data_IF_446095338813
#
_entry.id   IF_446095338813
#
_cell.length_a   1.000
_cell.length_b   1.000
_cell.length_c   1.000
_cell.angle_alpha   90.00
_cell.angle_beta   90.00
_cell.angle_gamma   90.00
#
_symmetry.space_group_name_H-M   'P 1'
#
loop_
_entity.id
_entity.type
_entity.pdbx_description
1 polymer ?
#
# COMPACT_ATOMS: atom_id res chain seq x y z
N UNK A 1 -1.09 -52.40 11.43
CA UNK A 1 -1.89 -51.95 10.60
C UNK A 1 -3.40 -51.30 10.85
N UNK A 2 -4.02 -51.38 11.51
CA UNK A 2 -5.14 -50.59 11.67
C UNK A 2 -5.25 -49.15 12.48
N UNK A 3 -3.77 -48.90 13.49
CA UNK A 3 -3.46 -47.85 13.47
C UNK A 3 -3.13 -46.85 13.08
N UNK A 4 -2.20 -47.13 12.00
CA UNK A 4 -1.65 -46.35 10.92
C UNK A 4 -2.28 -45.85 9.63
N UNK A 5 -3.64 -46.90 9.17
CA UNK A 5 -4.52 -46.36 8.58
C UNK A 5 -5.19 -45.63 9.31
N UNK A 6 -5.93 -45.44 10.52
CA UNK A 6 -6.54 -44.34 11.55
C UNK A 6 -5.79 -42.88 11.28
N UNK A 7 -4.23 -43.19 11.50
CA UNK A 7 -3.54 -41.57 11.23
C UNK A 7 -3.68 -41.10 10.02
N UNK A 8 -3.62 -41.96 9.43
CA UNK A 8 -3.87 -41.74 7.57
C UNK A 8 -5.10 -40.97 7.65
N UNK A 9 -5.99 -41.44 8.25
CA UNK A 9 -7.02 -40.50 7.89
C UNK A 9 -7.73 -39.72 8.78
N UNK A 10 -7.25 -39.82 9.47
CA UNK A 10 -7.34 -38.54 10.13
C UNK A 10 -6.22 -37.25 9.85
N UNK A 11 -5.31 -37.68 9.53
CA UNK A 11 -4.25 -36.50 8.88
C UNK A 11 -4.70 -36.24 7.53
N UNK A 12 -5.61 -36.71 6.71
CA UNK A 12 -6.13 -36.67 5.15
C UNK A 12 -7.61 -35.69 5.99
N UNK A 13 -8.09 -36.19 6.91
CA UNK A 13 -9.59 -34.98 7.53
C UNK A 13 -9.00 -33.56 7.71
N UNK A 14 -7.72 -33.47 8.21
CA UNK A 14 -7.57 -32.19 8.71
C UNK A 14 -6.87 -31.40 7.66
N UNK A 15 -6.76 -31.67 6.67
CA UNK A 15 -6.77 -30.60 4.86
C UNK A 15 -7.68 -30.20 4.07
N UNK A 16 -8.80 -30.25 5.17
CA UNK A 16 -10.37 -29.99 3.70
C UNK A 16 -10.45 -28.65 4.60
N UNK A 17 -10.20 -28.07 5.86
CA UNK A 17 -10.62 -26.67 6.37
C UNK A 17 -9.89 -25.83 5.42
N UNK A 18 -9.83 -25.97 4.51
CA UNK A 18 -9.39 -24.32 3.80
C UNK A 18 -10.50 -23.63 3.23
N UNK A 19 -10.77 -22.72 4.08
CA UNK A 19 -11.50 -21.86 3.90
C UNK A 19 -11.04 -21.00 2.76
N UNK A 20 -11.93 -21.21 1.90
CA UNK A 20 -11.55 -20.09 0.54
C UNK A 20 -12.13 -18.56 0.90
N UNK A 21 -11.61 -17.65 1.01
CA UNK A 21 -12.06 -16.28 0.92
C UNK A 21 -12.87 -16.10 -0.42
N UNK A 22 -14.33 -15.84 0.37
CA UNK A 22 -15.63 -15.73 -0.79
C UNK A 22 -15.31 -14.23 -1.49
N UNK A 23 -14.73 -13.98 -2.88
CA UNK A 23 -14.97 -12.69 -2.14
C UNK A 23 -15.76 -12.35 -3.68
N UNK A 24 -16.63 -11.16 -3.65
CA UNK A 24 -17.89 -10.50 -4.75
C UNK A 24 -17.54 -10.69 -5.94
N UNK A 25 -18.12 -11.55 -7.07
CA UNK A 25 -17.83 -11.15 -8.49
C UNK A 25 -17.55 -10.20 -8.80
N UNK A 26 -16.69 -10.27 -9.98
CA UNK A 26 -16.34 -8.69 -10.61
C UNK A 26 -17.41 -7.66 -11.04
N UNK A 27 -17.45 -6.57 -10.67
CA UNK A 27 -18.30 -5.62 -10.93
C UNK A 27 -18.43 -5.31 -12.56
N UNK A 28 -19.29 -5.03 -13.04
CA UNK A 28 -18.90 -3.99 -14.21
C UNK A 28 -19.05 -2.38 -14.66
N UNK A 29 -19.07 -2.34 -12.92
CA UNK A 29 -19.41 -0.74 -12.36
C UNK A 29 -18.00 -0.11 -11.42
N UNK A 30 -17.45 0.96 -11.75
CA UNK A 30 -16.57 1.41 -10.78
C UNK A 30 -16.62 1.39 -9.25
N UNK A 31 -18.24 2.26 -9.30
CA UNK A 31 -19.04 2.10 -7.93
C UNK A 31 -19.60 0.62 -7.40
N UNK A 32 -19.21 -0.12 -6.65
CA UNK A 32 -20.37 -1.19 -6.12
C UNK A 32 -20.83 -0.70 -4.58
N UNK A 33 -21.63 -0.58 -4.50
CA UNK A 33 -22.44 -0.94 -2.96
C UNK A 33 -23.63 -2.07 -2.48
N UNK A 34 -23.28 -3.03 -2.12
CA UNK A 34 -23.57 -4.00 -1.86
C UNK A 34 -24.52 -3.90 -0.04
N UNK A 35 -24.45 -2.66 0.28
CA UNK A 35 -24.83 -2.10 1.29
C UNK A 35 -26.16 -1.12 1.13
N UNK A 36 -26.14 -0.79 0.23
CA UNK A 36 -27.30 0.21 0.08
C UNK A 36 -27.17 1.20 0.47
N UNK A 37 -25.85 1.53 1.10
CA UNK A 37 -25.34 3.11 1.82
C UNK A 37 -26.00 4.47 1.01
N UNK A 38 -25.56 4.22 -0.36
CA UNK A 38 -25.63 5.35 -1.10
C UNK A 38 -26.68 5.07 -1.93
N UNK A 39 -27.86 6.29 -2.09
CA UNK A 39 -28.69 6.50 -3.32
C UNK A 39 -28.17 6.15 -4.88
N UNK A 40 -29.30 6.15 -5.59
CA UNK A 40 -29.06 5.67 -7.10
C UNK A 40 -28.57 7.16 -7.97
N UNK A 41 -28.61 8.03 -7.59
CA UNK A 41 -28.44 9.51 -8.00
C UNK A 41 -26.75 9.82 -7.32
N UNK A 42 -26.73 9.37 -6.10
CA UNK A 42 -25.38 9.31 -5.62
C UNK A 42 -24.23 8.25 -6.23
N UNK A 43 -24.72 7.23 -6.18
CA UNK A 43 -24.33 6.13 -7.14
C UNK A 43 -23.68 6.53 -8.55
N UNK A 44 -24.90 6.74 -9.41
CA UNK A 44 -24.35 7.03 -10.42
C UNK A 44 -23.57 8.76 -10.96
N UNK A 45 -23.71 9.32 -10.10
CA UNK A 45 -22.72 10.48 -9.86
C UNK A 45 -21.33 10.19 -9.76
N UNK A 46 -20.79 9.27 -8.60
CA UNK A 46 -19.87 8.88 -8.68
C UNK A 46 -18.92 8.14 -10.19
N UNK A 47 -20.15 7.35 -10.06
CA UNK A 47 -20.05 6.53 -11.42
C UNK A 47 -19.33 7.64 -12.61
N UNK A 48 -20.05 8.41 -12.93
CA UNK A 48 -19.70 9.16 -13.62
C UNK A 48 -18.16 10.40 -14.04
N UNK A 49 -18.30 10.23 -12.33
CA UNK A 49 -17.12 10.98 -12.00
C UNK A 49 -15.85 10.59 -12.38
N UNK A 50 -16.09 9.08 -12.07
CA UNK A 50 -14.87 8.42 -12.22
C UNK A 50 -14.82 7.43 -13.75
N UNK A 51 -16.01 7.23 -14.49
CA UNK A 51 -15.76 6.78 -15.66
C UNK A 51 -15.09 7.84 -16.47
N UNK A 52 -15.33 8.85 -16.12
CA UNK A 52 -14.99 10.42 -17.00
C UNK A 52 -13.48 9.95 -16.56
N UNK A 53 -13.05 9.91 -15.52
CA UNK A 53 -11.39 10.29 -15.30
C UNK A 53 -10.57 8.47 -15.86
N UNK A 54 -11.15 7.60 -15.80
CA UNK A 54 -10.84 6.77 -16.69
C UNK A 54 -10.50 6.84 -18.26
N UNK A 55 -11.38 7.49 -18.52
CA UNK A 55 -11.53 7.69 -20.09
C UNK A 55 -10.16 8.88 -20.37
N UNK A 56 -9.92 9.41 -19.40
CA UNK A 56 -9.58 10.66 -19.67
C UNK A 56 -7.93 10.28 -19.17
N UNK A 57 -7.60 9.10 -18.44
CA UNK A 57 -6.24 8.92 -17.99
C UNK A 57 -5.85 7.59 -18.01
N UNK A 58 -6.90 6.73 -18.48
CA UNK A 58 -6.81 5.21 -18.56
C UNK A 58 -6.39 4.65 -17.02
N UNK A 59 -6.74 5.52 -15.94
CA UNK A 59 -6.72 4.95 -14.42
C UNK A 59 -7.81 4.83 -14.01
N UNK A 60 -8.08 3.60 -12.97
CA UNK A 60 -9.26 2.87 -12.64
C UNK A 60 -9.28 2.99 -11.04
N UNK A 61 -10.20 4.46 -10.55
CA UNK A 61 -10.78 4.19 -9.47
C UNK A 61 -11.57 3.40 -8.96
N UNK A 62 -11.76 2.07 -8.02
CA UNK A 62 -13.07 1.62 -8.00
C UNK A 62 -13.31 2.01 -6.79
N UNK A 63 -14.80 2.04 -6.28
CA UNK A 63 -14.98 2.35 -4.68
C UNK A 63 -15.86 1.11 -4.50
N UNK A 64 -15.58 0.51 -3.32
CA UNK A 64 -16.46 -0.83 -3.19
C UNK A 64 -17.01 -1.02 -1.54
N UNK A 65 -18.37 -0.85 -1.55
CA UNK A 65 -18.40 -0.58 -0.24
C UNK A 65 -19.65 -2.28 0.58
N UNK A 66 -18.79 -2.76 1.26
CA UNK A 66 -19.24 -3.93 1.92
C UNK A 66 -20.18 -3.91 3.51
N UNK A 67 -20.59 -4.89 3.66
CA UNK A 67 -21.26 -4.83 4.64
C UNK A 67 -19.87 -4.56 6.16
N UNK A 68 -18.99 -6.07 5.36
CA UNK A 68 -18.05 -6.82 6.61
C UNK A 68 -17.32 -7.25 6.31
N UNK A 69 -16.12 -7.31 6.14
CA UNK A 69 -14.52 -7.96 5.71
C UNK A 69 -14.59 -9.12 6.23
N UNK A 70 -15.56 -10.22 7.69
CA UNK A 70 -15.25 -10.48 8.35
C UNK A 70 -13.67 -10.28 9.54
N UNK A 71 -13.21 -11.40 9.41
CA UNK A 71 -11.87 -11.66 10.32
C UNK A 71 -10.72 -11.21 9.97
N UNK A 72 -10.90 -10.89 8.40
CA UNK A 72 -9.63 -10.40 7.33
C UNK A 72 -9.05 -9.26 8.28
N UNK A 73 -7.91 -8.59 7.85
CA UNK A 73 -7.57 -7.42 7.41
C UNK A 73 -7.65 -7.00 6.32
N UNK A 74 -8.09 -5.20 6.23
CA UNK A 74 -9.02 -4.45 5.60
C UNK A 74 -7.95 -4.50 4.24
N UNK A 75 -6.68 -4.08 4.35
CA UNK A 75 -5.76 -4.00 3.62
C UNK A 75 -5.35 -5.19 2.66
N UNK A 76 -5.77 -6.51 3.66
CA UNK A 76 -5.07 -7.80 2.69
C UNK A 76 -6.51 -7.66 2.03
N UNK A 77 -7.44 -8.12 2.78
CA UNK A 77 -9.04 -8.31 1.71
C UNK A 77 -8.67 -7.39 0.39
N UNK A 78 -8.58 -6.13 0.52
CA UNK A 78 -9.05 -5.04 -0.01
C UNK A 78 -8.02 -5.52 -1.32
N UNK A 79 -6.28 -5.49 -1.04
CA UNK A 79 -5.35 -6.36 -2.11
C UNK A 79 -5.74 -7.24 -3.00
N UNK A 80 -6.20 -8.41 -2.30
CA UNK A 80 -6.89 -9.59 -2.77
C UNK A 80 -7.69 -8.99 -3.89
N UNK A 81 -8.99 -8.86 -3.50
CA UNK A 81 -10.03 -8.11 -4.00
C UNK A 81 -9.50 -7.47 -5.44
N UNK A 82 -8.62 -6.59 -4.91
CA UNK A 82 -7.70 -5.52 -6.61
C UNK A 82 -7.73 -6.24 -7.16
N UNK A 83 -6.90 -7.79 -6.70
CA UNK A 83 -6.24 -8.45 -8.09
C UNK A 83 -7.28 -9.18 -8.44
N UNK A 84 -8.09 -10.09 -7.84
CA UNK A 84 -9.44 -10.82 -8.12
C UNK A 84 -10.04 -10.05 -8.98
N UNK A 85 -10.42 -8.70 -9.26
CA UNK A 85 -11.19 -8.17 -9.84
C UNK A 85 -10.26 -7.87 -11.09
N UNK A 86 -9.09 -7.40 -10.62
CA UNK A 86 -8.27 -6.56 -12.18
C UNK A 86 -8.51 -5.56 -12.44
N UNK A 87 -8.23 -4.65 -11.11
CA UNK A 87 -8.86 -3.14 -11.13
C UNK A 87 -7.60 -2.75 -11.67
N UNK A 88 -7.49 -1.65 -13.03
CA UNK A 88 -6.65 -0.89 -13.46
C UNK A 88 -6.49 -1.87 -14.97
N UNK A 89 -5.08 -1.41 -16.07
CA UNK A 89 -4.53 -2.00 -17.04
C UNK A 89 -3.84 -2.87 -16.48
N UNK A 90 -3.95 -4.41 -17.61
CA UNK A 90 -2.56 -5.31 -17.45
C UNK A 90 -1.08 -4.26 -18.18
N UNK A 91 -0.17 -4.83 -17.67
CA UNK A 91 0.96 -3.92 -17.78
C UNK A 91 0.98 -2.63 -17.28
N UNK A 92 -0.03 -1.61 -17.23
CA UNK A 92 0.35 -0.58 -16.02
C UNK A 92 0.04 -0.59 -15.20
N UNK A 93 -0.88 -1.36 -14.81
CA UNK A 93 -1.14 -1.68 -12.98
C UNK A 93 -1.55 -0.28 -12.89
N UNK A 94 -2.37 0.56 -13.03
CA UNK A 94 -3.01 1.56 -12.49
C UNK A 94 -4.28 2.12 -12.07
N UNK A 95 -4.63 0.76 -11.32
CA UNK A 95 -5.65 0.68 -10.22
C UNK A 95 -5.41 1.39 -8.98
N UNK A 96 -6.90 1.83 -8.54
CA UNK A 96 -7.31 1.96 -6.75
C UNK A 96 -8.07 1.59 -6.23
N UNK A 97 -8.05 0.91 -5.55
CA UNK A 97 -9.25 0.74 -4.79
C UNK A 97 -9.59 1.02 -3.71
N UNK A 98 -10.55 1.87 -3.32
CA UNK A 98 -11.18 2.15 -2.26
C UNK A 98 -12.21 1.24 -1.62
N UNK A 99 -12.27 0.69 -0.67
CA UNK A 99 -12.50 -0.57 0.19
C UNK A 99 -13.40 -0.13 1.70
N UNK A 100 -14.10 -0.20 1.32
CA UNK A 100 -15.70 0.39 2.59
C UNK A 100 -16.13 -0.76 3.48
N UNK A 101 -15.57 -1.12 4.58
CA UNK A 101 -16.86 -2.19 5.34
C UNK A 101 -17.35 -1.32 6.28
N UNK A 102 -18.75 -0.99 6.04
CA UNK A 102 -19.50 -0.38 6.85
C UNK A 102 -19.47 -0.71 7.81
N UNK A 103 -19.81 -2.13 8.31
CA UNK A 103 -20.48 -3.06 9.79
C UNK A 103 -19.13 -2.59 10.51
N UNK A 104 -18.05 -2.55 9.77
CA UNK A 104 -16.56 -3.01 10.26
C UNK A 104 -16.08 -1.59 11.13
N UNK A 105 -16.48 -0.51 10.29
CA UNK A 105 -16.50 0.92 10.01
C UNK A 105 -14.72 1.39 9.75
N UNK A 106 -14.76 0.42 8.76
CA UNK A 106 -13.32 0.13 8.59
C UNK A 106 -12.58 0.44 6.76
N UNK A 107 -11.90 1.36 6.65
CA UNK A 107 -11.49 1.37 4.61
C UNK A 107 -10.44 1.58 4.74
N UNK A 108 -9.87 0.91 3.66
CA UNK A 108 -8.59 0.73 2.79
C UNK A 108 -9.03 1.58 1.57
N UNK A 109 -7.45 2.26 1.16
CA UNK A 109 -7.43 2.27 0.18
C UNK A 109 -6.17 1.78 -0.57
N UNK A 110 -5.88 1.07 -1.70
CA UNK A 110 -5.14 0.34 -2.29
C UNK A 110 -5.03 0.45 -3.36
N UNK A 111 -3.10 0.99 -3.87
CA UNK A 111 -3.01 1.18 -4.77
C UNK A 111 -2.49 0.13 -5.66
N UNK A 112 -2.32 0.09 -7.35
CA UNK A 112 -1.51 -0.89 -7.94
C UNK A 112 -0.50 -0.27 -7.84
N UNK A 113 0.70 -0.99 -8.42
CA UNK A 113 2.05 -0.22 -8.54
C UNK A 113 2.35 0.50 -9.81
N UNK A 114 1.90 0.58 -10.69
CA UNK A 114 1.63 1.98 -11.43
C UNK A 114 1.15 3.23 -11.39
N UNK A 115 0.16 3.37 -9.81
CA UNK A 115 -0.60 4.53 -8.89
C UNK A 115 0.34 4.97 -8.07
N UNK A 116 1.24 3.54 -7.35
CA UNK A 116 1.99 3.83 -6.17
C UNK A 116 2.80 5.76 -6.13
N UNK A 117 3.29 5.72 -7.25
CA UNK A 117 4.32 6.93 -7.56
C UNK A 117 3.65 8.20 -7.72
N UNK A 118 2.37 8.06 -7.73
CA UNK A 118 1.43 9.38 -7.47
C UNK A 118 0.47 9.47 -6.28
N UNK A 119 0.04 8.28 -5.82
CA UNK A 119 -0.23 8.03 -4.51
C UNK A 119 0.26 6.82 -3.91
N UNK A 120 1.28 7.63 -3.04
CA UNK A 120 2.08 6.53 -2.12
C UNK A 120 1.13 6.53 -1.14
N UNK A 121 1.41 5.60 0.41
CA UNK A 121 1.01 5.31 1.04
C UNK A 121 0.64 6.25 2.02
N UNK A 122 1.33 7.27 2.18
CA UNK A 122 1.29 8.39 2.74
C UNK A 122 0.17 9.27 2.17
N UNK A 123 -0.32 9.66 1.02
CA UNK A 123 -1.41 10.32 0.76
C UNK A 123 -2.05 9.10 0.48
N UNK A 124 -2.53 8.02 0.81
CA UNK A 124 -3.21 7.16 1.11
C UNK A 124 -3.79 7.37 2.50
N UNK A 125 -3.38 7.38 3.20
CA UNK A 125 -3.14 7.60 4.65
C UNK A 125 -3.45 8.94 4.94
N UNK A 126 -3.24 10.39 4.81
CA UNK A 126 -4.03 11.48 4.17
C UNK A 126 -5.06 12.04 4.36
N UNK A 127 -5.57 11.38 2.61
CA UNK A 127 -7.14 11.25 1.97
C UNK A 127 -7.89 10.57 3.10
N UNK A 128 -7.59 9.35 3.56
CA UNK A 128 -8.41 8.98 4.67
C UNK A 128 -8.95 9.79 6.07
N UNK A 129 -7.84 10.23 6.88
CA UNK A 129 -7.92 11.15 7.72
C UNK A 129 -8.82 12.23 7.82
N UNK A 130 -8.47 12.67 6.13
CA UNK A 130 -9.11 13.99 6.25
C UNK A 130 -9.72 13.98 5.36
N UNK A 131 -10.06 13.54 4.94
CA UNK A 131 -11.54 13.26 3.71
C UNK A 131 -12.49 12.12 3.77
N UNK A 132 -12.08 10.96 4.10
CA UNK A 132 -13.05 10.15 4.73
C UNK A 132 -13.75 9.74 6.14
N UNK A 133 -12.91 9.94 7.12
CA UNK A 133 -12.72 9.75 8.74
C UNK A 133 -14.01 10.83 8.66
N UNK A 134 -13.73 11.86 8.76
CA UNK A 134 -14.22 12.72 9.38
C UNK A 134 -16.14 12.75 8.68
N UNK A 135 -16.29 12.43 7.48
CA UNK A 135 -17.51 12.64 6.81
C UNK A 135 -17.83 10.86 7.33
N UNK A 136 -17.13 10.19 7.63
CA UNK A 136 -17.90 8.98 7.84
C UNK A 136 -18.24 9.12 9.30
N UNK A 137 -17.60 9.40 10.19
CA UNK A 137 -17.98 9.88 11.61
C UNK A 137 -19.35 10.51 11.90
N UNK A 138 -19.68 11.73 11.06
CA UNK A 138 -20.57 12.25 10.83
C UNK A 138 -21.53 11.38 9.86
N UNK A 139 -21.34 10.30 9.59
CA UNK A 139 -22.51 9.51 8.99
C UNK A 139 -22.86 9.91 7.43
N UNK A 140 -21.90 11.22 6.69
CA UNK A 140 -22.28 11.28 5.74
C UNK A 140 -20.93 10.51 4.42
N UNK A 141 -21.61 9.19 4.05
CA UNK A 141 -20.79 8.44 3.42
C UNK A 141 -20.32 9.04 2.43
N UNK A 142 -21.60 9.56 1.47
CA UNK A 142 -21.40 9.94 -0.18
C UNK A 142 -20.13 10.93 -0.31
N UNK A 143 -20.64 12.07 0.85
CA UNK A 143 -19.59 13.43 1.02
C UNK A 143 -18.28 12.99 1.09
N UNK A 144 -17.70 11.86 1.96
CA UNK A 144 -16.70 11.75 2.48
C UNK A 144 -15.69 10.53 1.28
N UNK A 145 -16.99 10.12 0.40
CA UNK A 145 -16.47 9.09 -0.97
C UNK A 145 -16.08 10.26 -1.66
N UNK A 146 -16.76 11.38 -2.22
CA UNK A 146 -17.01 11.94 -2.87
C UNK A 146 -15.68 13.11 -2.84
N UNK A 147 -15.27 13.73 -1.64
CA UNK A 147 -13.61 14.33 -1.27
C UNK A 147 -12.71 13.07 -1.33
N UNK A 148 -12.82 11.67 -1.17
CA UNK A 148 -11.56 11.10 -1.28
C UNK A 148 -11.12 11.17 -2.44
N UNK A 149 -12.25 10.32 -3.46
CA UNK A 149 -12.30 10.13 -5.21
C UNK A 149 -11.78 11.67 -5.57
N UNK A 150 -11.64 12.84 -5.13
CA UNK A 150 -11.43 14.15 -5.92
C UNK A 150 -10.50 14.68 -5.78
N UNK A 151 -9.88 13.98 -4.13
CA UNK A 151 -8.16 13.94 -3.69
C UNK A 151 -7.75 12.67 -4.73
N UNK A 152 -7.78 11.67 -4.78
CA UNK A 152 -7.16 10.26 -5.27
C UNK A 152 -7.18 11.60 -6.98
N UNK A 153 -7.88 11.64 -7.15
CA UNK A 153 -8.06 12.78 -8.96
C UNK A 153 -7.14 13.41 -9.42
N UNK A 154 -7.04 14.21 -7.94
CA UNK A 154 -5.99 15.15 -8.31
C UNK A 154 -4.17 14.61 -7.74
N UNK A 155 -4.40 13.98 -6.91
CA UNK A 155 -3.02 13.03 -7.14
C UNK A 155 -2.48 12.50 -8.55
N UNK A 156 -3.57 11.71 -9.03
CA UNK A 156 -2.87 11.42 -10.34
C UNK A 156 -2.91 11.91 -11.48
N UNK A 157 -3.22 12.88 -11.26
CA UNK A 157 -3.45 14.38 -12.48
C UNK A 157 -1.74 15.56 -12.10
N UNK A 158 -1.09 15.08 -10.87
CA UNK A 158 -0.12 15.64 -10.63
C UNK A 158 -1.15 17.50 -10.29
N UNK A 159 -2.14 17.53 -9.64
CA UNK A 159 -2.66 18.84 -9.67
C UNK A 159 -2.98 19.63 -8.32
N UNK A 160 -2.16 18.19 -7.41
CA UNK A 160 -1.77 18.30 -6.02
C UNK A 160 -1.39 19.10 -5.22
N UNK A 161 -0.97 20.61 -4.80
CA UNK A 161 -0.20 21.05 -3.83
C UNK A 161 -0.95 20.58 -2.26
N UNK A 162 0.52 19.72 -1.60
CA UNK A 162 0.14 19.89 -0.59
C UNK A 162 0.08 21.28 0.32
N UNK A 163 -1.20 20.89 0.87
CA UNK A 163 -1.12 22.52 1.68
C UNK A 163 0.42 22.52 2.28
N UNK A 164 0.93 23.85 2.46
CA UNK A 164 2.45 23.91 3.08
C UNK A 164 2.16 23.53 4.73
N UNK A 165 2.66 22.35 4.64
CA UNK A 165 2.63 21.34 6.01
C UNK A 165 3.03 23.25 6.99
N UNK A 166 3.10 23.83 7.72
CA UNK A 166 3.28 24.20 8.91
C UNK A 166 4.58 23.70 9.32
N UNK A 167 5.78 24.64 8.96
CA UNK A 167 7.01 23.36 9.55
C UNK A 167 6.94 23.52 10.85
N UNK A 168 6.03 22.60 11.41
CA UNK A 168 6.33 22.33 13.33
C UNK A 168 7.91 22.09 13.25
N UNK A 169 8.16 23.62 13.44
CA UNK A 169 9.59 23.90 13.94
C UNK A 169 9.56 22.83 15.17
N UNK A 170 10.39 21.56 14.58
CA UNK A 170 11.01 20.83 15.21
C UNK A 170 12.29 21.63 16.35
N UNK A 171 11.39 22.03 17.36
CA UNK A 171 12.09 22.53 17.92
C UNK A 171 13.61 21.53 18.73
N UNK A 172 14.33 21.63 17.87
CA UNK A 172 15.89 21.21 18.26
C UNK A 172 16.64 21.27 19.48
N UNK A 173 15.06 21.64 20.75
CA UNK A 173 16.27 21.69 21.63
C UNK A 173 16.70 20.36 22.02
N UNK A 174 17.61 19.73 21.71
CA UNK A 174 18.26 18.35 21.58
C UNK A 174 20.05 18.77 21.43
N UNK A 175 20.22 19.64 21.13
CA UNK A 175 21.63 19.89 21.37
C UNK A 175 22.48 19.11 22.53
N UNK A 176 21.93 18.71 23.55
CA UNK A 176 22.15 18.29 24.80
C UNK A 176 22.61 16.24 24.31
N UNK A 177 21.57 16.11 23.49
CA UNK A 177 21.30 14.18 23.88
C UNK A 177 22.49 13.77 22.93
N UNK A 178 22.71 14.36 22.34
CA UNK A 178 24.01 14.05 21.07
C UNK A 178 25.39 14.28 21.65
N UNK A 179 25.97 15.29 22.87
CA UNK A 179 26.72 15.68 23.80
C UNK A 179 27.02 14.56 24.63
N UNK A 180 25.61 14.27 25.00
CA UNK A 180 25.71 13.44 26.33
C UNK A 180 26.58 11.39 25.55
N UNK A 181 25.91 11.37 24.46
CA UNK A 181 26.36 9.89 23.82
C UNK A 181 27.57 10.01 23.45
N UNK A 182 28.20 11.64 23.13
CA UNK A 182 29.49 11.35 22.88
C UNK A 182 30.21 11.39 23.99
N UNK A 183 30.07 12.03 25.13
CA UNK A 183 30.70 11.80 26.51
C UNK A 183 30.51 10.47 26.65
N UNK A 184 29.29 9.48 26.81
CA UNK A 184 28.94 8.26 27.26
C UNK A 184 30.05 7.32 26.35
N UNK A 185 30.37 7.21 25.10
CA UNK A 185 30.96 6.74 24.30
C UNK A 185 32.68 7.35 24.82
N UNK A 186 33.32 8.27 24.78
CA UNK A 186 34.46 8.73 25.46
C UNK A 186 34.89 7.99 27.04
N UNK A 187 33.32 7.86 27.76
CA UNK A 187 33.99 7.51 29.07
C UNK A 187 34.21 6.08 28.66
N UNK A 188 33.40 5.19 28.21
CA UNK A 188 33.26 3.70 28.08
C UNK A 188 34.87 3.33 27.15
N UNK A 189 35.17 4.48 26.10
CA UNK A 189 36.40 4.05 25.07
C UNK A 189 37.77 4.30 26.73
N UNK A 190 37.96 5.36 27.60
CA UNK A 190 38.69 5.61 28.58
C UNK A 190 38.27 4.74 29.66
N UNK A 191 37.49 3.94 30.02
CA UNK A 191 37.43 2.75 30.88
C UNK A 191 37.83 1.50 29.88
N UNK A 192 37.79 0.84 29.03
CA UNK A 192 38.50 -0.09 28.11
C UNK A 192 39.65 -0.02 27.91
N UNK A 193 40.35 1.25 27.48
CA UNK A 193 42.28 1.73 28.13
C UNK A 193 42.02 1.48 29.46
N UNK A 194 41.60 1.87 30.39
CA UNK A 194 42.06 1.78 31.86
C UNK A 194 42.03 0.29 32.49
N UNK A 195 41.32 -0.66 31.76
CA UNK A 195 41.19 -1.67 32.77
C UNK A 195 42.28 -2.86 31.77
N UNK A 196 43.03 -2.42 30.63
CA UNK A 196 44.03 -3.17 30.16
C UNK A 196 45.72 -3.06 30.82
N UNK A 197 45.48 -3.63 32.36
CA UNK A 197 46.96 -3.50 33.03
C UNK A 197 46.77 -5.08 33.46
N UNK A 198 48.25 -5.59 32.58
CA UNK A 198 47.98 -7.09 33.34
C UNK A 198 48.61 -8.10 32.19
N UNK A 199 49.41 -8.60 31.60
CA UNK A 199 50.32 -9.71 31.86
C UNK A 199 50.24 -10.58 30.65
N UNK A 200 51.09 -11.21 29.39
CA UNK A 200 51.25 -12.23 28.88
C UNK A 200 51.18 -12.42 27.93
N UNK A 201 52.07 -12.06 26.96
CA UNK A 201 52.82 -13.32 25.44
C UNK A 201 51.59 -14.28 25.21
N UNK A 202 51.50 -14.79 23.65
CA UNK A 202 52.25 -14.92 22.64
C UNK A 202 51.51 -15.12 21.11
N UNK A 203 51.96 -14.52 20.78
CA UNK A 203 52.33 -14.59 19.14
C UNK A 203 51.39 -16.00 18.51
N UNK A 204 50.75 -15.62 17.28
CA UNK A 204 51.27 -16.18 16.02
C UNK A 204 50.10 -16.07 14.89
N UNK A 205 50.55 -15.36 13.72
CA UNK A 205 50.45 -15.04 12.66
C UNK A 205 48.71 -15.90 11.78
N UNK A 206 48.19 -15.16 11.61
CA UNK A 206 46.79 -15.77 10.72
C UNK A 206 46.34 -14.00 9.72
N UNK A 207 46.65 -13.37 8.56
CA UNK A 207 45.36 -14.00 7.60
C UNK A 207 44.89 -13.13 7.86
N UNK A 208 44.50 -12.31 7.60
CA UNK A 208 43.44 -11.41 6.35
C UNK A 208 41.98 -11.94 6.99
N UNK A 209 41.09 -11.29 7.13
CA UNK A 209 39.92 -11.22 7.26
C UNK A 209 38.78 -9.91 7.63
N UNK A 210 38.76 -9.35 6.39
CA UNK A 210 37.94 -8.40 6.55
C UNK A 210 36.47 -8.75 6.31
N UNK A 211 35.75 -7.85 7.24
CA UNK A 211 34.54 -8.53 7.80
C UNK A 211 33.69 -8.21 6.72
N UNK A 212 32.71 -8.50 6.74
CA UNK A 212 31.67 -8.36 5.41
C UNK A 212 31.00 -7.15 5.14
N UNK A 213 30.67 -6.63 6.78
CA UNK A 213 29.73 -5.33 7.16
C UNK A 213 30.51 -4.19 6.19
N UNK A 214 32.13 -4.50 5.89
CA UNK A 214 32.50 -2.85 5.48
C UNK A 214 32.35 -3.14 3.96
N UNK A 215 32.49 -4.51 3.21
CA UNK A 215 31.67 -4.48 1.98
C UNK A 215 30.15 -3.62 1.80
N UNK A 216 29.29 -4.43 2.25
CA UNK A 216 27.85 -3.88 2.11
C UNK A 216 27.62 -2.29 2.47
N UNK A 217 28.59 -1.57 3.00
CA UNK A 217 28.37 0.15 3.47
C UNK A 217 28.82 0.71 2.34
N UNK A 218 29.88 -0.35 1.23
CA UNK A 218 30.81 0.47 0.55
C UNK A 218 30.23 0.66 -1.00
N UNK A 219 29.59 -0.79 -1.26
CA UNK A 219 28.42 -1.22 -2.09
C UNK A 219 27.39 -0.28 -2.35
N UNK A 220 26.69 0.42 -1.07
CA UNK A 220 25.70 1.12 -0.93
C UNK A 220 25.99 3.07 -1.44
N UNK A 221 27.08 3.18 -1.40
CA UNK A 221 27.93 4.64 -1.34
C UNK A 221 27.97 4.80 -2.73
N UNK A 222 28.53 4.14 -3.96
CA UNK A 222 28.95 3.88 -4.75
C UNK A 222 28.88 3.56 -5.90
N UNK A 223 27.23 3.13 -5.83
CA UNK A 223 26.56 2.50 -6.86
C UNK A 223 25.72 3.08 -7.65
N UNK A 224 25.73 4.63 -7.62
CA UNK A 224 24.97 5.35 -8.95
C UNK A 224 25.33 5.94 -9.85
N UNK A 225 25.59 5.11 -10.71
CA UNK A 225 25.81 5.64 -11.87
C UNK A 225 25.22 4.70 -13.11
N UNK A 226 24.01 5.21 -14.14
CA UNK A 226 23.98 5.63 -15.37
C UNK A 226 23.74 3.91 -16.11
N UNK A 227 23.28 4.47 -16.68
CA UNK A 227 22.63 3.12 -18.46
C UNK A 227 21.34 2.62 -17.99
N UNK A 228 20.25 3.42 -19.23
CA UNK A 228 20.32 2.84 -20.38
C UNK A 228 19.85 2.11 -21.00
N UNK A 229 19.11 2.24 -21.91
CA UNK A 229 18.28 1.07 -23.15
C UNK A 229 17.12 0.78 -22.99
N UNK A 230 16.67 1.21 -23.82
CA UNK A 230 15.20 1.34 -24.40
C UNK A 230 14.89 0.26 -25.23
N UNK A 231 13.73 -0.18 -25.62
CA UNK A 231 13.21 -1.30 -26.41
C UNK A 231 11.42 -0.89 -26.37
N UNK A 232 10.90 -0.31 -27.39
CA UNK A 232 10.67 -0.36 -28.41
C UNK A 232 9.45 -1.55 -28.57
N UNK A 233 8.73 -0.60 -29.27
CA UNK A 233 7.33 -1.00 -29.97
C UNK A 233 6.30 -2.08 -29.59
N UNK A 234 5.35 -1.59 -29.93
CA UNK A 234 4.07 -2.35 -30.52
C UNK A 234 2.65 -1.84 -30.14
N UNK A 235 1.86 -0.77 -31.08
CA UNK A 235 0.65 -0.55 -31.04
C UNK A 235 -0.21 -1.74 -31.81
N UNK A 236 -1.20 -1.84 -31.22
CA UNK A 236 -2.97 -1.81 -32.09
C UNK A 236 -3.67 -1.52 -31.19
N UNK A 237 -4.35 -0.33 -31.29
CA UNK A 237 -6.02 -0.70 -32.70
C UNK A 237 -6.80 -0.86 -32.16
N UNK A 238 -7.64 -0.61 -31.72
CA UNK A 238 -9.12 -1.22 -31.92
C UNK A 238 -10.14 -0.24 -31.06
N UNK A 239 -10.64 0.56 -31.44
CA UNK A 239 -11.96 0.74 -32.17
C UNK A 239 -12.91 1.04 -31.03
N UNK A 240 -13.23 2.60 -31.25
CA UNK A 240 -14.59 3.10 -30.81
C UNK A 240 -16.06 2.34 -30.78
N UNK A 241 -16.55 2.03 -29.30
CA UNK A 241 -17.52 2.69 -29.68
C UNK A 241 -17.95 3.16 -28.72
N UNK A 242 -18.58 4.41 -28.75
CA UNK A 242 -19.22 5.53 -28.06
C UNK A 242 -20.40 5.40 -27.18
N UNK A 243 -20.91 4.38 -26.49
CA UNK A 243 -21.67 4.36 -25.31
C UNK A 243 -20.93 4.89 -24.01
N UNK A 244 -21.52 5.48 -23.23
CA UNK A 244 -20.57 6.11 -22.00
C UNK A 244 -21.16 4.94 -20.48
N UNK A 245 -20.39 3.52 -20.86
CA UNK A 245 -20.59 2.80 -19.93
C UNK A 245 -18.87 2.29 -19.55
N UNK A 246 -18.20 1.96 -18.05
CA UNK A 246 -17.24 1.07 -18.02
C UNK A 246 -17.30 -0.05 -18.87
N UNK A 247 -16.21 -0.27 -19.32
CA UNK A 247 -15.88 -1.20 -20.16
C UNK A 247 -15.63 -2.55 -19.55
N UNK A 248 -15.66 -2.18 -18.27
CA UNK A 248 -14.84 -3.71 -16.95
C UNK A 248 -13.71 -3.22 -16.71
N UNK A 249 -12.78 -4.05 -15.76
CA UNK A 249 -11.49 -4.08 -14.83
C UNK A 249 -10.45 -4.88 -16.36
N UNK A 250 -9.31 -4.03 -16.30
CA UNK A 250 -8.72 -4.11 -17.57
C UNK A 250 -6.93 -5.38 -16.97
N UNK A 251 -7.21 -5.88 -16.09
CA UNK A 251 -6.28 -6.87 -15.79
C UNK A 251 -5.03 -6.56 -14.44
N UNK A 252 -5.01 -5.15 -14.08
CA UNK A 252 -4.05 -4.66 -13.59
C UNK A 252 -4.14 -5.07 -12.09
N UNK A 253 -2.72 -5.03 -11.90
CA UNK A 253 -2.08 -5.78 -10.07
C UNK A 253 -1.38 -4.76 -9.16
N UNK A 254 -1.93 -5.83 -7.63
CA UNK A 254 -1.76 -4.63 -6.70
C UNK A 254 -0.22 -4.93 -6.10
N UNK A 255 0.46 -4.38 -4.93
CA UNK A 255 1.37 -4.40 -4.47
C UNK A 255 1.02 -4.68 -2.39
N UNK A 256 0.15 -3.96 -3.06
CA UNK A 256 -0.15 -3.86 -1.12
C UNK A 256 0.47 -2.34 -0.66
N UNK A 257 0.69 -1.66 -1.99
CA UNK A 257 0.95 -0.29 -1.43
C UNK A 257 -0.72 0.03 -1.19
N UNK A 258 -1.01 1.12 -0.03
CA UNK A 258 -1.66 1.75 0.49
C UNK A 258 -2.55 1.83 1.51
N UNK A 259 -3.28 2.24 2.41
CA UNK A 259 -3.49 2.54 3.85
C UNK A 259 -5.01 2.35 4.19
N UNK A 260 -4.79 2.25 5.58
CA UNK A 260 -6.70 1.84 6.10
C UNK A 260 -6.70 2.48 7.14
N UNK A 261 -7.91 3.18 7.43
CA UNK A 261 -8.32 3.36 8.49
C UNK A 261 -9.46 3.12 9.64
N UNK A 262 -10.12 3.82 10.39
CA UNK A 262 -11.26 3.46 10.88
C UNK A 262 -11.98 4.78 11.30
N UNK A 263 -13.49 4.83 11.55
CA UNK A 263 -14.15 5.79 11.87
C UNK A 263 -15.09 5.43 13.73
#
# INVERSE_FOLDING_TARGET
>A
MLKKLLFTWLLLCSCVFLFAQDFPQPSTTLVTDYTNTLTADQKQSLESKLVAFNDSTSTQIAVVLLKSVGDYDINEYATQLGRKWGIGQKGKNNGILMLIAIGDRKVSIQTGYGSEGAVPDITTHEIIENDLTPNFKAGNYYAGIDAGTNSLIKYMKGEYKAPAQAKQAVNSGGGGSILIIIIIVIVVIILIRRGGGGGGNQVIGGRGGSSPFWWFLAGNVLGRSSGGGGFGGGGFGGGGDSGGGFGGFGGGSFGGGGSSGSW
#
